data_IF_864067875306
#
_entry.id   IF_864067875306
#
_cell.length_a   1.000
_cell.length_b   1.000
_cell.length_c   1.000
_cell.angle_alpha   90.00
_cell.angle_beta   90.00
_cell.angle_gamma   90.00
#
_symmetry.space_group_name_H-M   'P 1'
#
loop_
_entity.id
_entity.type
_entity.pdbx_description
1 polymer ?
#
# COMPACT_ATOMS: atom_id res chain seq x y z
N UNK A 1 -15.86 0.58 -2.32
CA UNK A 1 -16.23 1.48 -1.08
C UNK A 1 -15.66 2.51 -1.13
N UNK A 2 -17.13 3.72 -0.88
CA UNK A 2 -16.60 4.85 -0.48
C UNK A 2 -16.20 5.14 1.06
N UNK A 3 -14.76 5.99 1.52
CA UNK A 3 -14.44 6.32 2.93
C UNK A 3 -15.56 6.77 3.58
N UNK A 4 -15.81 6.47 4.57
CA UNK A 4 -17.19 7.71 4.81
C UNK A 4 -16.43 8.39 6.11
N UNK A 5 -16.46 9.94 5.72
CA UNK A 5 -16.01 11.02 6.75
C UNK A 5 -15.54 12.50 6.34
N UNK A 6 -15.95 12.35 4.82
CA UNK A 6 -15.70 13.78 4.30
C UNK A 6 -16.72 14.58 3.48
N UNK A 7 -16.98 15.87 4.28
CA UNK A 7 -17.81 17.01 3.74
C UNK A 7 -18.30 16.80 2.29
N UNK A 8 -19.53 16.43 2.16
CA UNK A 8 -19.85 16.47 0.45
C UNK A 8 -19.07 17.30 -0.03
N UNK A 9 -17.17 17.49 -0.60
CA UNK A 9 -17.85 17.96 -2.12
C UNK A 9 -18.81 18.27 -2.99
N UNK A 10 -19.23 19.37 -3.54
CA UNK A 10 -19.85 19.24 -4.60
C UNK A 10 -19.37 18.65 -5.46
N UNK A 11 -20.50 17.90 -6.38
CA UNK A 11 -20.36 16.53 -6.94
C UNK A 11 -19.70 17.41 -8.63
N UNK A 12 -19.07 18.18 -8.68
CA UNK A 12 -18.62 19.24 -9.60
C UNK A 12 -17.53 18.58 -10.93
N UNK A 13 -17.89 18.23 -12.13
CA UNK A 13 -16.83 17.89 -12.40
C UNK A 13 -15.55 17.93 -13.07
N UNK A 14 -14.08 18.08 -12.80
CA UNK A 14 -13.18 18.15 -12.98
C UNK A 14 -12.52 18.86 -13.90
N UNK A 15 -11.47 20.20 -14.27
CA UNK A 15 -11.19 20.68 -15.11
C UNK A 15 -10.37 20.07 -16.03
N UNK A 16 -9.45 20.04 -17.10
CA UNK A 16 -8.40 19.39 -18.26
C UNK A 16 -7.54 19.96 -16.81
N UNK A 17 -6.94 21.14 -16.58
CA UNK A 17 -5.87 21.43 -15.68
C UNK A 17 -6.26 21.08 -14.87
N UNK A 18 -7.38 20.94 -13.71
CA UNK A 18 -6.96 20.14 -12.65
C UNK A 18 -6.64 19.15 -12.63
N UNK A 19 -7.05 18.18 -13.83
CA UNK A 19 -7.05 16.80 -14.23
C UNK A 19 -4.97 16.40 -14.15
N UNK A 20 -4.82 17.51 -15.36
CA UNK A 20 -3.59 17.36 -15.92
C UNK A 20 -2.31 17.82 -14.73
N UNK A 21 -2.96 18.61 -13.85
CA UNK A 21 -2.14 19.14 -12.52
C UNK A 21 -1.92 17.75 -11.78
N UNK A 22 -3.41 17.19 -11.21
CA UNK A 22 -3.17 16.25 -10.54
C UNK A 22 -2.53 15.07 -10.58
N UNK A 23 -2.36 14.56 -11.81
CA UNK A 23 -1.98 13.20 -12.57
C UNK A 23 0.06 13.81 -12.69
N UNK A 24 0.25 14.89 -13.23
CA UNK A 24 1.17 15.15 -12.88
C UNK A 24 1.90 15.07 -11.45
N UNK A 25 1.65 15.91 -10.35
CA UNK A 25 1.67 15.91 -9.08
C UNK A 25 2.06 14.67 -8.52
N UNK A 26 1.08 13.51 -8.91
CA UNK A 26 1.18 12.19 -8.45
C UNK A 26 2.54 11.47 -9.03
N UNK A 27 2.48 11.86 -10.72
CA UNK A 27 3.67 11.37 -11.38
C UNK A 27 5.04 11.97 -10.88
N UNK A 28 4.99 12.80 -10.37
CA UNK A 28 6.38 13.43 -9.67
C UNK A 28 6.73 13.70 -8.29
N UNK A 29 5.77 12.90 -7.67
CA UNK A 29 6.09 12.29 -6.45
C UNK A 29 6.31 11.23 -6.20
N UNK A 30 5.78 10.17 -7.14
CA UNK A 30 6.54 9.02 -7.68
C UNK A 30 7.56 9.09 -8.05
N UNK A 31 7.80 10.00 -8.76
CA UNK A 31 9.37 10.00 -9.11
C UNK A 31 10.96 10.23 -8.26
N UNK A 32 10.10 11.31 -7.13
CA UNK A 32 10.76 11.45 -5.68
C UNK A 32 11.45 9.85 -5.15
N UNK A 33 10.44 9.01 -5.08
CA UNK A 33 11.04 7.72 -4.57
C UNK A 33 11.96 7.29 -5.06
N UNK A 34 12.40 7.31 -6.21
CA UNK A 34 13.75 7.42 -7.21
C UNK A 34 14.54 7.67 -6.89
N UNK A 35 14.80 8.99 -6.10
CA UNK A 35 15.97 9.60 -6.12
C UNK A 35 15.88 10.06 -4.40
N UNK A 36 15.31 9.61 -3.54
CA UNK A 36 15.22 10.16 -2.19
C UNK A 36 16.18 9.30 -1.52
N UNK A 37 17.06 9.29 -1.22
CA UNK A 37 18.41 8.29 -0.89
C UNK A 37 18.38 8.95 1.25
N UNK A 38 16.85 9.16 1.91
CA UNK A 38 17.04 9.64 2.93
C UNK A 38 17.20 7.70 4.24
N UNK A 39 18.26 8.17 4.16
CA UNK A 39 18.41 6.86 5.33
C UNK A 39 17.93 6.69 6.87
N UNK A 40 17.01 6.07 7.28
CA UNK A 40 16.57 6.48 8.24
C UNK A 40 17.68 6.11 9.52
N UNK A 41 17.45 7.12 10.65
CA UNK A 41 18.59 7.36 11.35
C UNK A 41 18.42 5.52 12.41
N UNK A 42 17.37 5.73 12.40
CA UNK A 42 16.75 4.52 13.17
C UNK A 42 15.73 3.54 13.08
N UNK A 43 15.28 2.18 12.81
CA UNK A 43 14.37 1.28 12.48
C UNK A 43 13.73 0.49 13.25
N UNK A 44 12.44 0.76 13.46
CA UNK A 44 11.95 -0.34 14.96
C UNK A 44 10.74 -0.79 14.43
N UNK A 45 10.74 -2.15 14.44
CA UNK A 45 9.04 -3.41 13.96
C UNK A 45 8.46 -3.58 15.45
N UNK A 46 7.35 -3.53 15.28
CA UNK A 46 6.54 -4.13 16.62
C UNK A 46 5.54 -5.10 15.59
N UNK A 47 6.02 -6.70 15.56
CA UNK A 47 4.84 -7.82 14.94
C UNK A 47 4.14 -8.09 15.99
N UNK A 48 2.72 -7.81 15.90
CA UNK A 48 1.33 -8.36 16.99
C UNK A 48 0.48 -9.63 16.84
N UNK A 49 0.20 -10.47 17.27
CA UNK A 49 -0.68 -11.59 17.04
C UNK A 49 -1.53 -11.70 18.11
N UNK A 50 -2.80 -12.22 18.57
CA UNK A 50 -3.45 -12.87 19.13
C UNK A 50 -3.15 -14.78 19.61
N UNK A 51 -2.99 -14.99 21.02
CA UNK A 51 -3.00 -16.63 20.94
C UNK A 51 -4.51 -17.65 20.95
N UNK A 52 -5.43 -16.47 20.43
CA UNK A 52 -6.36 -17.77 20.07
C UNK A 52 -6.45 -17.70 18.69
N UNK A 53 -5.59 -17.19 18.42
CA UNK A 53 -5.21 -17.38 16.63
C UNK A 53 -4.42 -18.46 16.28
N UNK A 54 -3.85 -18.84 17.34
CA UNK A 54 -2.80 -20.05 17.40
C UNK A 54 -3.45 -21.28 17.24
N UNK A 55 -4.70 -21.58 18.27
CA UNK A 55 -5.58 -22.81 18.54
C UNK A 55 -6.66 -22.82 17.01
N UNK A 56 -6.64 -21.42 16.71
CA UNK A 56 -7.74 -21.77 15.32
C UNK A 56 -7.39 -21.48 13.76
N UNK A 57 -5.94 -21.24 14.31
CA UNK A 57 -5.02 -20.63 12.90
C UNK A 57 -3.46 -21.08 13.40
N UNK A 58 -2.99 -22.50 12.99
CA UNK A 58 -1.45 -22.68 13.53
C UNK A 58 -0.53 -22.00 12.97
N UNK A 59 -0.90 -21.04 11.78
CA UNK A 59 0.27 -20.34 11.39
C UNK A 59 0.14 -18.66 11.45
N UNK A 60 -0.43 -18.48 12.01
CA UNK A 60 -0.54 -16.89 12.90
C UNK A 60 0.41 -16.52 13.38
N UNK A 61 1.20 -17.03 14.10
CA UNK A 61 2.05 -16.96 15.20
C UNK A 61 3.67 -17.09 14.20
N UNK A 62 3.87 -17.89 14.13
CA UNK A 62 4.67 -18.36 12.75
C UNK A 62 4.91 -17.41 11.62
N UNK A 63 3.69 -17.27 11.36
CA UNK A 63 4.07 -16.35 10.01
C UNK A 63 4.57 -14.52 10.57
N UNK A 64 3.58 -14.00 11.66
CA UNK A 64 4.19 -13.02 12.63
C UNK A 64 5.50 -12.89 13.04
N UNK A 65 6.51 -13.94 13.53
CA UNK A 65 7.26 -14.15 13.54
C UNK A 65 8.54 -14.89 12.60
N UNK A 66 8.11 -14.37 11.21
CA UNK A 66 8.37 -14.54 10.03
C UNK A 66 8.62 -13.51 9.01
N UNK A 67 7.44 -12.69 9.83
CA UNK A 67 8.04 -11.24 9.52
C UNK A 67 8.91 -10.30 10.38
N UNK A 68 8.70 -10.67 11.82
CA UNK A 68 9.82 -10.41 12.68
C UNK A 68 11.19 -10.50 12.15
N UNK A 69 11.34 -11.65 12.09
CA UNK A 69 12.63 -11.95 11.30
C UNK A 69 13.27 -11.55 10.05
N UNK A 70 12.49 -11.30 9.03
CA UNK A 70 12.55 -10.82 8.18
C UNK A 70 13.27 -8.92 8.01
N UNK A 71 12.40 -8.33 9.29
CA UNK A 71 12.81 -6.65 9.64
C UNK A 71 14.16 -7.27 10.36
N UNK A 72 14.61 -7.82 11.55
CA UNK A 72 15.67 -8.28 11.74
C UNK A 72 16.86 -8.61 11.21
N UNK A 73 16.61 -10.03 10.57
CA UNK A 73 17.73 -10.75 9.85
C UNK A 73 17.89 -9.91 9.19
N UNK A 74 16.94 -9.38 7.77
CA UNK A 74 17.38 -8.98 7.02
C UNK A 74 17.35 -7.37 6.75
N UNK A 75 16.70 -6.66 7.35
CA UNK A 75 17.22 -5.43 6.82
C UNK A 75 17.81 -4.69 8.50
N UNK A 76 18.14 -5.44 9.60
CA UNK A 76 18.48 -5.11 10.78
C UNK A 76 17.81 -3.80 11.52
N UNK A 77 16.40 -4.29 11.43
CA UNK A 77 15.80 -3.45 11.87
C UNK A 77 15.90 -3.91 13.54
N UNK A 78 15.72 -2.92 15.29
CA UNK A 78 15.27 -3.80 16.21
C UNK A 78 13.85 -3.86 16.27
N UNK A 79 13.79 -4.77 16.18
CA UNK A 79 12.32 -5.79 16.54
C UNK A 79 11.72 -6.33 17.66
N UNK A 80 10.89 -6.29 18.02
CA UNK A 80 9.98 -6.82 19.07
C UNK A 80 8.62 -7.68 18.47
N UNK A 81 9.05 -9.09 19.13
CA UNK A 81 7.02 -9.66 19.27
C UNK A 81 6.32 -9.89 19.81
N UNK A 82 5.00 -9.21 19.98
CA UNK A 82 3.74 -9.62 20.86
C UNK A 82 2.99 -10.09 20.83
N UNK A 83 2.73 -11.17 21.54
CA UNK A 83 1.66 -12.12 21.70
C UNK A 83 0.88 -11.57 22.60
N UNK A 84 -0.50 -11.24 22.04
CA UNK A 84 -1.56 -11.10 23.34
C UNK A 84 -2.16 -12.15 23.38
N UNK A 85 -2.26 -12.40 24.97
CA UNK A 85 -2.58 -14.19 25.25
C UNK A 85 -4.11 -13.94 25.55
N UNK A 86 -4.60 -14.84 25.20
CA UNK A 86 -6.34 -15.02 25.17
C UNK A 86 -7.44 -14.72 26.91
N UNK A 87 -6.29 -14.95 27.26
CA UNK A 87 -6.38 -14.36 29.17
C UNK A 87 -6.16 -12.86 29.44
N UNK A 88 -5.48 -12.47 28.46
CA UNK A 88 -5.23 -11.17 28.37
C UNK A 88 -6.96 -10.18 29.05
N UNK A 89 -6.80 -9.62 29.97
CA UNK A 89 -8.20 -8.68 30.51
C UNK A 89 -8.47 -7.30 29.98
N UNK A 90 -7.25 -6.88 29.42
CA UNK A 90 -7.08 -5.89 28.86
C UNK A 90 -6.27 -5.58 27.55
N UNK A 91 -6.69 -6.09 26.33
CA UNK A 91 -5.74 -6.17 25.17
C UNK A 91 -5.05 -4.96 24.37
N UNK A 92 -5.50 -3.97 24.74
CA UNK A 92 -6.00 -2.32 24.18
C UNK A 92 -5.05 -2.22 24.96
N UNK A 93 -5.03 -1.94 26.38
CA UNK A 93 -3.72 -1.46 27.43
C UNK A 93 -2.41 -2.49 27.20
N UNK A 94 -2.23 -3.55 26.46
CA UNK A 94 -1.43 -4.53 26.62
C UNK A 94 -0.45 -3.59 25.06
N UNK A 95 -1.14 -3.44 24.02
CA UNK A 95 -1.08 -3.11 22.90
C UNK A 95 -0.20 -1.23 23.11
N UNK A 96 -1.28 -0.45 23.99
CA UNK A 96 -0.81 0.46 24.01
C UNK A 96 0.69 0.83 24.86
N UNK A 97 0.78 0.14 26.00
CA UNK A 97 1.73 -0.26 26.33
C UNK A 97 3.09 -0.85 25.65
N UNK A 98 3.27 -1.56 24.79
CA UNK A 98 3.94 -1.91 23.61
C UNK A 98 4.52 -0.78 22.65
N UNK A 99 3.90 -0.27 21.71
CA UNK A 99 3.29 1.04 21.48
C UNK A 99 4.01 2.20 22.10
N UNK A 100 4.16 2.34 23.44
CA UNK A 100 5.08 3.24 24.18
C UNK A 100 6.45 2.58 24.03
N UNK A 101 6.71 1.57 23.93
CA UNK A 101 8.23 1.27 23.82
C UNK A 101 8.75 0.91 21.90
N UNK A 102 7.46 1.23 21.15
CA UNK A 102 8.25 1.25 19.77
C UNK A 102 8.58 2.58 19.32
N UNK A 103 7.85 3.53 19.91
CA UNK A 103 7.79 5.31 19.72
C UNK A 103 9.25 5.69 20.66
N UNK A 104 9.21 4.85 21.70
CA UNK A 104 10.49 5.90 22.81
C UNK A 104 11.36 5.81 21.79
N UNK A 105 11.94 6.89 21.66
CA UNK A 105 13.22 7.81 21.33
C UNK A 105 13.47 7.62 20.09
N UNK A 106 12.03 7.44 19.14
CA UNK A 106 11.94 8.07 18.20
C UNK A 106 11.68 9.46 17.81
N UNK A 107 12.31 9.99 15.82
CA UNK A 107 11.60 11.18 15.66
C UNK A 107 11.54 10.96 14.19
N UNK A 108 11.55 12.08 13.98
CA UNK A 108 11.38 12.28 12.27
C UNK A 108 12.18 11.93 11.24
N UNK A 109 13.36 11.41 11.87
CA UNK A 109 13.65 10.70 10.92
C UNK A 109 14.54 9.13 11.39
N UNK A 110 13.36 8.74 11.59
CA UNK A 110 13.58 7.25 12.19
C UNK A 110 11.82 6.72 11.48
N UNK A 111 11.85 5.22 11.18
CA UNK A 111 10.66 4.61 10.84
C UNK A 111 10.64 3.81 12.09
N UNK A 112 8.97 3.83 12.57
CA UNK A 112 8.52 2.73 13.62
C UNK A 112 7.69 2.12 12.30
N UNK A 113 7.28 0.39 12.76
CA UNK A 113 6.72 -0.33 12.10
C UNK A 113 5.49 -0.93 12.80
N UNK A 114 4.34 -0.89 12.79
CA UNK A 114 3.55 -1.59 13.64
C UNK A 114 3.14 -2.50 12.54
N UNK A 115 3.68 -4.02 12.68
CA UNK A 115 2.57 -5.07 11.70
C UNK A 115 1.50 -6.11 12.91
N UNK A 116 0.50 -6.11 12.50
CA UNK A 116 -0.35 -6.89 12.80
C UNK A 116 -1.04 -7.80 12.25
N UNK A 117 -1.13 -9.03 12.76
CA UNK A 117 -1.97 -10.19 12.08
C UNK A 117 -3.03 -10.98 13.88
N UNK A 118 -3.88 -11.14 12.26
CA UNK A 118 -5.36 -11.49 13.63
C UNK A 118 -6.80 -11.09 13.44
N UNK A 119 -7.80 -10.55 14.54
CA UNK A 119 -9.63 -10.63 14.01
C UNK A 119 -9.16 -9.43 13.80
N UNK A 120 -10.22 -8.76 13.03
CA UNK A 120 -10.75 -7.16 12.97
C UNK A 120 -12.39 -7.50 12.68
N UNK A 121 -13.34 -6.66 12.80
CA UNK A 121 -14.69 -6.23 13.40
C UNK A 121 -14.96 -6.67 14.88
N UNK A 122 -16.19 -7.38 14.42
CA UNK A 122 -16.77 -7.85 15.89
C UNK A 122 -15.73 -9.02 16.32
N UNK A 123 -14.50 -9.46 16.00
CA UNK A 123 -13.79 -10.11 16.56
C UNK A 123 -12.52 -9.27 17.05
N UNK A 124 -12.67 -8.37 17.09
CA UNK A 124 -11.36 -6.89 17.29
C UNK A 124 -11.33 -7.05 18.57
N UNK A 125 -10.13 -6.89 19.38
CA UNK A 125 -9.76 -6.66 21.01
C UNK A 125 -9.32 -5.51 21.29
N UNK A 126 -9.00 -4.74 20.17
CA UNK A 126 -8.63 -3.26 20.61
C UNK A 126 -9.15 -2.24 19.72
N UNK A 127 -9.15 -0.82 19.84
CA UNK A 127 -9.99 -0.22 18.98
C UNK A 127 -9.23 0.93 18.10
N UNK A 128 -8.95 0.34 17.06
CA UNK A 128 -8.32 1.17 16.28
C UNK A 128 -7.80 2.57 16.47
N UNK A 129 -9.13 3.06 15.77
CA UNK A 129 -9.25 4.71 16.14
C UNK A 129 -8.60 5.18 16.87
N UNK A 130 -9.44 4.73 18.36
CA UNK A 130 -8.71 5.51 19.40
C UNK A 130 -7.33 5.23 19.88
N UNK A 131 -6.77 3.88 19.14
CA UNK A 131 -5.61 3.57 19.49
C UNK A 131 -4.50 4.49 18.49
N UNK A 132 -4.95 5.10 17.32
CA UNK A 132 -3.97 5.20 16.18
C UNK A 132 -4.28 7.20 16.91
N UNK A 133 -5.28 7.51 17.03
CA UNK A 133 -5.54 9.23 17.50
C UNK A 133 -4.62 9.90 18.96
N UNK A 134 -4.49 8.25 20.04
CA UNK A 134 -3.83 8.98 21.32
C UNK A 134 -2.49 8.40 21.00
N UNK A 135 -1.56 7.44 20.35
CA UNK A 135 -0.70 6.47 20.63
C UNK A 135 0.27 6.71 18.88
N UNK A 136 0.04 6.84 17.76
CA UNK A 136 0.36 6.67 16.55
C UNK A 136 0.63 8.33 16.49
N UNK A 137 -0.45 9.03 15.91
CA UNK A 137 -0.81 10.13 15.09
C UNK A 137 0.36 10.76 15.43
N UNK A 138 0.30 11.28 17.10
CA UNK A 138 1.04 12.35 18.02
C UNK A 138 2.59 12.62 18.00
N UNK A 139 2.98 10.80 17.30
CA UNK A 139 4.51 11.13 17.11
C UNK A 139 5.26 11.54 15.59
N UNK A 140 6.23 12.03 15.65
CA UNK A 140 6.79 13.01 14.92
C UNK A 140 7.20 11.64 13.76
N UNK A 141 7.50 10.61 14.19
CA UNK A 141 8.18 9.82 13.59
C UNK A 141 7.81 8.94 12.35
N UNK A 142 7.99 8.78 11.80
CA UNK A 142 7.49 7.91 10.42
C UNK A 142 6.87 6.66 10.67
N UNK A 143 5.26 6.35 10.38
CA UNK A 143 5.03 5.15 10.44
C UNK A 143 4.77 4.28 9.65
N UNK A 144 4.86 3.05 9.77
CA UNK A 144 4.48 2.01 8.54
C UNK A 144 3.04 1.28 9.42
N UNK A 145 2.00 0.66 8.89
CA UNK A 145 1.00 0.18 9.81
C UNK A 145 0.89 -0.79 8.75
N UNK A 146 0.91 -2.57 8.68
CA UNK A 146 1.10 -3.36 8.30
C UNK A 146 -0.13 -4.25 8.60
N UNK A 147 -1.56 -4.54 7.85
CA UNK A 147 -2.71 -5.01 8.96
C UNK A 147 -2.76 -6.23 8.30
N UNK A 148 -2.98 -7.31 8.48
CA UNK A 148 -3.61 -8.51 8.28
C UNK A 148 -4.54 -8.97 8.90
N UNK A 149 -6.07 -9.00 8.65
CA UNK A 149 -6.89 -9.47 9.18
C UNK A 149 -7.97 -10.16 8.44
N UNK A 150 -8.77 -11.39 9.77
CA UNK A 150 -9.80 -12.05 8.82
C UNK A 150 -11.24 -11.40 8.47
N UNK A 151 -11.17 -9.83 8.90
CA UNK A 151 -12.30 -8.83 8.81
C UNK A 151 -12.17 -8.00 8.62
N UNK A 152 -12.31 -6.64 8.56
CA UNK A 152 -11.94 -4.86 7.89
C UNK A 152 -11.79 -5.09 9.75
N UNK A 153 -11.23 -4.00 9.78
CA UNK A 153 -10.83 -2.71 10.90
C UNK A 153 -11.68 -1.48 10.74
N UNK A 154 -12.32 -0.78 11.46
CA UNK A 154 -12.60 0.50 11.48
C UNK A 154 -11.58 0.88 11.50
N UNK A 155 -11.10 2.52 10.53
CA UNK A 155 -9.96 3.20 10.17
C UNK A 155 -10.39 4.34 10.38
N UNK A 156 -11.42 4.83 10.23
CA UNK A 156 -12.00 5.57 10.70
C UNK A 156 -11.30 7.76 9.64
N UNK A 157 -11.58 8.06 8.88
CA UNK A 157 -11.04 9.04 8.08
C UNK A 157 -9.07 8.76 7.55
N UNK A 158 -8.46 9.54 7.71
CA UNK A 158 -7.56 9.61 7.35
C UNK A 158 -6.17 9.44 8.32
N UNK A 159 -5.09 8.67 8.10
CA UNK A 159 -4.01 8.07 9.28
C UNK A 159 -3.21 9.86 9.33
N UNK A 160 -2.55 9.93 10.34
CA UNK A 160 -1.98 11.43 10.42
C UNK A 160 -0.85 11.23 9.74
N UNK A 161 -0.18 12.48 10.06
CA UNK A 161 1.03 12.94 8.67
C UNK A 161 2.58 12.16 9.18
N UNK A 162 3.17 11.94 8.39
CA UNK A 162 4.08 10.92 7.92
C UNK A 162 3.77 9.49 8.61
N UNK A 163 2.66 8.95 8.15
CA UNK A 163 2.11 7.79 8.60
C UNK A 163 1.33 7.18 7.22
N UNK A 164 1.76 5.84 7.40
CA UNK A 164 1.18 4.88 6.36
C UNK A 164 0.94 3.74 6.59
N UNK A 165 -0.07 3.17 5.57
CA UNK A 165 -0.98 2.51 6.33
C UNK A 165 -1.63 1.41 5.16
N UNK A 166 -0.70 0.10 4.97
CA UNK A 166 -1.42 -0.74 3.97
C UNK A 166 -2.03 -2.35 4.70
N UNK A 167 -3.03 -2.18 4.40
CA UNK A 167 -3.99 -3.42 4.96
C UNK A 167 -4.85 -4.19 3.89
N UNK A 168 -4.65 -5.69 4.77
CA UNK A 168 -5.81 -6.62 3.71
C UNK A 168 -6.56 -7.30 4.75
N UNK A 169 -7.48 -7.77 4.34
CA UNK A 169 -8.30 -8.79 5.03
C UNK A 169 -8.91 -9.95 4.24
N UNK A 170 -8.74 -11.18 4.65
CA UNK A 170 -9.52 -12.31 4.70
C UNK A 170 -10.68 -11.96 3.69
N UNK A 171 -11.24 -12.34 2.33
CA UNK A 171 -12.29 -12.74 1.49
C UNK A 171 -13.19 -13.47 2.04
N UNK A 172 -14.26 -13.61 2.75
CA UNK A 172 -15.12 -14.81 3.07
C UNK A 172 -14.89 -16.39 2.09
N UNK A 173 -14.24 -16.33 1.06
CA UNK A 173 -14.35 -17.14 0.01
C UNK A 173 -13.15 -17.91 0.02
N UNK A 174 -12.09 -17.67 0.43
CA UNK A 174 -10.92 -18.40 1.12
C UNK A 174 -11.00 -19.71 1.44
N UNK A 175 -10.30 -20.86 1.11
CA UNK A 175 -10.62 -22.30 1.57
C UNK A 175 -9.67 -22.37 2.99
N UNK A 176 -9.23 -21.48 2.87
CA UNK A 176 -8.04 -21.79 4.52
C UNK A 176 -9.85 -20.91 5.37
N UNK A 177 -10.23 -21.54 6.37
CA UNK A 177 -11.07 -21.31 7.55
C UNK A 177 -11.45 -19.87 7.39
N UNK A 178 -10.47 -18.73 7.46
CA UNK A 178 -10.60 -17.39 7.39
C UNK A 178 -9.59 -16.80 7.24
N UNK A 179 -8.60 -17.17 6.32
CA UNK A 179 -7.55 -16.38 5.25
C UNK A 179 -6.01 -16.10 6.30
N UNK A 180 -6.24 -16.35 7.73
CA UNK A 180 -5.16 -15.64 8.03
C UNK A 180 -3.85 -16.61 8.38
N UNK A 181 -2.62 -16.18 7.89
CA UNK A 181 -1.18 -16.72 7.66
C UNK A 181 -1.06 -18.13 6.88
N UNK A 182 -2.23 -18.03 5.82
CA UNK A 182 -2.15 -18.70 5.06
C UNK A 182 -1.34 -18.59 3.82
N UNK A 183 -0.66 -19.60 3.18
CA UNK A 183 0.02 -19.38 1.91
C UNK A 183 -0.12 -18.23 1.22
N UNK A 184 -0.94 -17.89 0.64
CA UNK A 184 -1.59 -16.52 0.04
C UNK A 184 -1.86 -15.18 0.55
N UNK A 185 -1.76 -15.65 2.02
CA UNK A 185 -2.06 -14.17 2.79
C UNK A 185 -0.91 -13.26 3.31
N UNK A 186 -1.68 -11.88 3.39
CA UNK A 186 -0.70 -10.87 3.12
C UNK A 186 0.75 -10.76 3.81
N UNK A 187 0.98 -11.35 4.86
CA UNK A 187 1.97 -11.64 5.78
C UNK A 187 3.03 -12.06 4.64
N UNK A 188 2.52 -13.43 4.49
CA UNK A 188 4.01 -14.21 4.24
C UNK A 188 4.30 -13.84 2.54
N UNK A 189 3.25 -12.68 1.91
CA UNK A 189 3.62 -12.24 0.46
C UNK A 189 4.32 -10.88 1.01
N UNK A 190 4.06 -10.32 2.29
CA UNK A 190 4.72 -9.06 2.28
C UNK A 190 6.25 -9.79 2.61
N UNK A 191 6.36 -10.64 3.40
CA UNK A 191 8.09 -11.49 3.61
C UNK A 191 8.20 -11.80 2.30
N UNK A 192 7.75 -12.48 1.09
CA UNK A 192 8.55 -12.91 -0.21
C UNK A 192 9.05 -11.47 -0.56
N UNK A 193 8.31 -10.38 -0.66
CA UNK A 193 8.49 -9.26 -1.50
C UNK A 193 9.73 -8.31 -0.78
N UNK A 194 9.94 -8.13 0.70
CA UNK A 194 10.62 -7.84 1.53
C UNK A 194 12.36 -8.33 0.99
N UNK A 195 12.30 -10.22 1.07
CA UNK A 195 13.22 -10.43 0.81
C UNK A 195 14.31 -10.38 -0.62
N UNK A 196 12.99 -11.25 -1.66
CA UNK A 196 13.21 -10.54 -3.00
C UNK A 196 13.79 -9.38 -3.26
N UNK A 197 13.72 -8.43 -2.86
CA UNK A 197 14.17 -7.05 -3.28
C UNK A 197 15.70 -7.14 -2.86
N UNK A 198 15.66 -7.38 -1.09
CA UNK A 198 16.95 -7.65 -0.83
C UNK A 198 17.94 -8.26 -1.46
N UNK A 199 17.70 -9.62 -1.83
CA UNK A 199 18.19 -10.25 -2.77
C UNK A 199 18.82 -9.99 -4.26
N UNK A 200 17.77 -9.00 -4.70
CA UNK A 200 18.09 -8.07 -5.70
C UNK A 200 18.66 -7.06 -5.80
N UNK A 201 19.18 -6.64 -3.84
CA UNK A 201 20.26 -5.42 -4.08
C UNK A 201 19.36 -4.36 -4.15
N UNK A 202 18.11 -4.39 -3.82
CA UNK A 202 16.61 -3.16 -4.31
C UNK A 202 16.77 -2.76 -3.16
N UNK A 203 15.90 -1.70 -2.61
CA UNK A 203 15.37 -0.77 -1.78
C UNK A 203 14.05 -0.30 -1.63
N UNK A 204 13.07 -0.36 -1.12
CA UNK A 204 11.76 -0.52 -1.32
C UNK A 204 10.74 0.70 -0.62
N UNK A 205 10.13 1.40 -1.35
CA UNK A 205 9.35 2.84 -1.30
C UNK A 205 8.01 1.58 -0.68
N UNK A 206 7.23 2.54 0.61
CA UNK A 206 6.03 1.25 0.51
C UNK A 206 4.77 1.67 -0.30
N UNK A 207 5.03 2.46 -1.47
CA UNK A 207 4.22 2.44 -2.01
C UNK A 207 4.51 1.35 -3.60
N UNK A 208 5.43 1.42 -3.70
CA UNK A 208 6.28 -0.31 -4.42
C UNK A 208 6.01 -1.30 -3.73
N UNK A 209 6.42 -1.43 -2.67
CA UNK A 209 6.09 -2.48 -1.68
C UNK A 209 4.51 -3.17 -2.09
N UNK A 210 3.53 -2.16 -2.01
CA UNK A 210 1.99 -2.09 -2.03
C UNK A 210 1.86 -2.44 -3.38
N UNK A 211 2.41 -1.83 -4.58
CA UNK A 211 1.77 -2.03 -5.46
C UNK A 211 2.37 -3.30 -6.56
N UNK A 212 3.51 -4.03 -5.59
CA UNK A 212 3.79 -5.63 -5.59
C UNK A 212 2.98 -6.46 -4.92
N UNK A 213 2.62 -5.69 -3.91
CA UNK A 213 1.51 -6.88 -3.20
C UNK A 213 0.17 -6.95 -4.02
N UNK A 214 -0.25 -5.44 -4.60
CA UNK A 214 -1.66 -5.46 -5.19
C UNK A 214 -1.81 -5.96 -6.54
N UNK A 215 -0.44 -6.53 -7.06
CA UNK A 215 -0.55 -7.23 -8.65
C UNK A 215 -0.86 -8.26 -8.50
N UNK A 216 -0.11 -8.86 -7.16
CA UNK A 216 -0.23 -10.52 -6.58
C UNK A 216 -1.72 -10.77 -6.39
N UNK A 217 -2.55 -9.62 -6.26
CA UNK A 217 -3.97 -9.95 -6.07
C UNK A 217 -5.13 -10.21 -7.56
N UNK A 218 -4.02 -9.75 -8.28
CA UNK A 218 -4.31 -10.24 -9.89
C UNK A 218 -3.78 -11.50 -10.24
N UNK A 219 -2.68 -12.41 -10.42
CA UNK A 219 -1.54 -12.54 -10.46
C UNK A 219 -2.23 -14.35 -10.59
N UNK A 220 -2.59 -14.94 -11.60
CA UNK A 220 -2.93 -16.11 -11.26
C UNK A 220 -1.47 -17.08 -11.24
N UNK A 221 -1.32 -17.63 -10.38
CA UNK A 221 -0.75 -19.50 -10.81
C UNK A 221 -1.22 -20.24 -12.07
N UNK A 222 -0.24 -21.37 -12.17
CA UNK A 222 -0.62 -22.55 -12.90
C UNK A 222 -2.14 -23.18 -12.73
N UNK A 223 -2.37 -23.47 -10.74
CA UNK A 223 -3.53 -23.28 -10.45
C UNK A 223 -4.83 -22.95 -10.53
N UNK A 224 -4.85 -21.51 -11.63
CA UNK A 224 -5.85 -20.59 -11.81
C UNK A 224 -5.87 -20.00 -10.08
N UNK A 225 -5.26 -20.27 -8.88
CA UNK A 225 -5.33 -19.44 -8.00
C UNK A 225 -4.46 -18.20 -8.03
N UNK A 226 -4.78 -16.94 -7.37
CA UNK A 226 -4.20 -15.83 -7.75
C UNK A 226 -3.16 -15.90 -6.25
N UNK A 227 -1.97 -15.22 -6.37
CA UNK A 227 -0.70 -15.27 -5.27
C UNK A 227 -1.40 -14.86 -3.91
N UNK A 228 -2.06 -13.46 -3.66
CA UNK A 228 -2.63 -13.03 -2.71
C UNK A 228 -4.20 -13.24 -2.85
N UNK A 229 -5.00 -13.67 -1.87
CA UNK A 229 -6.47 -14.02 -1.65
C UNK A 229 -7.31 -12.60 -1.97
N UNK A 230 -6.60 -11.53 -1.57
CA UNK A 230 -7.46 -10.09 -1.40
C UNK A 230 -6.55 -9.06 -1.66
N UNK A 231 -7.12 -7.88 -1.98
CA UNK A 231 -6.56 -6.73 -2.86
C UNK A 231 -6.24 -5.91 -1.49
N UNK A 232 -4.94 -6.02 -1.43
CA UNK A 232 -4.51 -4.41 0.03
C UNK A 232 -5.44 -3.19 -0.67
N UNK A 233 -5.17 -2.79 0.51
CA UNK A 233 -5.57 -1.03 0.48
C UNK A 233 -4.19 -0.51 1.33
N UNK A 234 -3.78 0.92 0.40
CA UNK A 234 -2.96 1.55 1.13
C UNK A 234 -3.98 3.06 1.19
N UNK A 235 -3.58 3.48 2.56
CA UNK A 235 -4.09 4.57 3.32
C UNK A 235 -2.75 5.78 3.56
N UNK A 236 -2.96 6.80 3.45
CA UNK A 236 -1.81 7.99 3.96
C UNK A 236 -3.08 9.19 4.26
N UNK A 237 -2.41 10.44 4.76
CA UNK A 237 -3.13 11.51 4.52
C UNK A 237 -2.81 12.33 3.35
N UNK A 238 -4.08 12.87 3.24
CA UNK A 238 -4.45 13.38 1.88
C UNK A 238 -3.41 14.57 1.32
N UNK A 239 -2.93 14.90 2.19
CA UNK A 239 -2.17 16.55 2.86
C UNK A 239 -0.42 16.34 2.64
N UNK A 240 -0.51 15.09 2.95
CA UNK A 240 1.22 14.38 2.83
C UNK A 240 1.70 14.65 1.58
N UNK A 241 2.31 15.63 0.93
CA UNK A 241 3.23 15.79 0.01
C UNK A 241 4.50 15.20 -0.64
N UNK A 242 4.68 14.60 0.64
CA UNK A 242 6.46 13.56 0.94
C UNK A 242 6.25 12.47 0.38
N UNK A 243 7.46 12.07 -0.16
CA UNK A 243 7.96 10.90 -0.83
C UNK A 243 7.49 9.70 0.38
N UNK A 244 7.15 8.42 -0.09
CA UNK A 244 6.64 7.12 0.12
C UNK A 244 7.90 6.56 1.34
N UNK A 245 7.85 6.53 2.61
CA UNK A 245 8.93 5.63 3.06
C UNK A 245 9.45 4.53 2.66
N UNK A 246 10.67 4.80 2.68
CA UNK A 246 11.82 3.71 2.17
C UNK A 246 11.96 2.93 3.26
N UNK A 247 11.61 1.67 2.82
CA UNK A 247 12.64 0.88 3.73
C UNK A 247 13.56 0.11 2.79
N UNK A 248 14.91 -0.14 3.47
CA UNK A 248 16.04 0.08 3.51
C UNK A 248 17.14 -0.60 4.58
N UNK A 249 17.96 -1.52 4.31
CA UNK A 249 18.80 -2.56 5.16
C UNK A 249 19.51 -1.44 6.54
N UNK A 250 19.60 -1.17 7.32
CA UNK A 250 20.10 -0.48 8.28
C UNK A 250 21.88 -1.11 8.30
N UNK A 251 21.97 -1.95 8.02
CA UNK A 251 23.80 -2.84 7.92
C UNK A 251 23.81 -3.29 6.50
N UNK A 252 24.13 -2.25 5.31
CA UNK A 252 25.20 -2.59 4.42
C UNK A 252 26.16 -3.90 5.07
N UNK A 253 26.48 -4.83 3.83
CA UNK A 253 27.57 -5.45 3.92
C UNK A 253 28.07 -4.46 2.82
N UNK A 254 29.33 -4.08 2.54
CA UNK A 254 30.44 -3.00 2.59
C UNK A 254 30.14 -3.02 0.93
N UNK A 255 29.60 -3.95 0.24
CA UNK A 255 30.01 -4.14 -1.29
C UNK A 255 27.93 -4.14 -1.99
N UNK A 256 27.01 -3.89 -0.84
CA UNK A 256 25.60 -3.84 -2.19
C UNK A 256 25.38 -2.27 -2.24
N UNK A 257 25.77 -1.55 -3.59
CA UNK A 257 25.14 -0.47 -3.61
C UNK A 257 23.58 -0.54 -3.82
N UNK A 258 22.82 -0.47 -3.19
CA UNK A 258 21.42 -0.50 -3.30
C UNK A 258 20.39 0.30 -4.04
N UNK A 259 20.40 -0.09 -5.22
CA UNK A 259 19.47 0.95 -5.94
C UNK A 259 18.18 0.53 -5.78
N UNK A 260 17.52 1.63 -5.98
CA UNK A 260 15.83 2.21 -5.75
C UNK A 260 15.65 1.01 -7.02
N UNK A 261 14.59 -0.06 -6.23
CA UNK A 261 13.91 -0.90 -6.88
C UNK A 261 13.27 -0.42 -8.48
N UNK A 262 13.83 -1.40 -9.24
CA UNK A 262 12.77 -1.02 -10.68
C UNK A 262 11.41 -0.52 -10.60
N UNK A 263 10.61 -0.41 -10.31
CA UNK A 263 9.33 -1.07 -10.58
C UNK A 263 9.43 -1.70 -11.74
N UNK A 264 8.77 -2.92 -11.41
CA UNK A 264 8.93 -4.27 -12.36
C UNK A 264 8.65 -3.48 -13.62
N UNK A 265 9.76 -3.22 -14.65
CA UNK A 265 10.02 -2.47 -15.51
C UNK A 265 8.78 -3.29 -16.72
N UNK A 266 7.95 -1.95 -16.86
CA UNK A 266 6.63 -2.23 -17.65
C UNK A 266 7.03 -3.43 -18.63
N UNK A 267 5.97 -4.40 -18.49
CA UNK A 267 7.07 -5.85 -19.13
C UNK A 267 6.40 -7.26 -18.41
N UNK A 268 5.43 -7.61 -18.83
CA UNK A 268 4.64 -8.71 -18.90
C UNK A 268 3.80 -9.40 -17.97
N UNK A 269 3.63 -8.37 -16.36
CA UNK A 269 2.51 -9.04 -15.01
C UNK A 269 2.32 -8.02 -13.77
N UNK A 270 2.77 -6.69 -14.06
CA UNK A 270 2.30 -5.11 -13.92
C UNK A 270 0.59 -5.24 -14.06
N UNK A 271 0.08 -4.94 -13.17
CA UNK A 271 -1.46 -4.36 -13.00
C UNK A 271 -1.40 -2.91 -12.92
N UNK A 272 -2.21 -2.07 -13.45
CA UNK A 272 -2.45 -0.73 -13.94
C UNK A 272 -4.23 -0.65 -13.15
N UNK A 273 -4.66 0.57 -12.49
CA UNK A 273 -5.95 0.70 -12.18
C UNK A 273 -6.74 1.40 -13.50
N UNK A 274 -7.67 1.50 -13.87
CA UNK A 274 -8.31 1.69 -14.68
C UNK A 274 -9.51 2.78 -14.29
N UNK A 275 -9.41 4.10 -14.12
CA UNK A 275 -10.12 5.09 -13.74
C UNK A 275 -10.81 5.53 -14.83
N UNK A 276 -12.15 5.75 -14.51
CA UNK A 276 -13.33 7.23 -14.81
C UNK A 276 -13.10 8.36 -14.83
N UNK A 277 -13.01 9.21 -16.12
CA UNK A 277 -12.93 10.08 -15.01
C UNK A 277 -13.55 11.54 -15.64
N UNK A 278 -14.75 11.95 -15.15
CA UNK A 278 -15.45 13.11 -15.75
C UNK A 278 -15.15 14.77 -15.58
N UNK A 279 -14.70 15.07 -16.78
CA UNK A 279 -14.17 16.36 -17.22
C UNK A 279 -15.01 17.48 -17.42
N UNK A 280 -14.78 18.67 -16.88
CA UNK A 280 -16.07 19.91 -16.81
C UNK A 280 -15.61 20.61 -18.18
N UNK A 281 -16.87 21.13 -18.92
CA UNK A 281 -16.15 21.71 -20.28
C UNK A 281 -15.62 20.68 -21.36
N UNK A 282 -15.26 19.52 -21.05
CA UNK A 282 -14.77 18.36 -21.74
C UNK A 282 -14.67 18.24 -23.00
N UNK A 283 -15.24 19.17 -23.84
CA UNK A 283 -15.97 18.54 -25.05
C UNK A 283 -14.71 18.36 -26.03
N UNK A 284 -14.74 17.37 -27.12
CA UNK A 284 -13.06 16.68 -27.99
C UNK A 284 -11.92 17.33 -27.58
N UNK A 285 -11.82 18.80 -28.10
CA UNK A 285 -10.86 19.20 -27.47
C UNK A 285 -10.01 19.01 -26.44
N UNK A 286 -10.67 19.62 -25.13
CA UNK A 286 -10.04 19.18 -24.14
C UNK A 286 -10.02 17.76 -24.14
N UNK A 287 -10.64 16.83 -24.19
CA UNK A 287 -9.93 15.57 -24.21
C UNK A 287 -9.08 14.91 -25.11
N UNK A 288 -8.97 15.55 -26.37
CA UNK A 288 -7.50 15.15 -26.77
C UNK A 288 -6.75 16.21 -26.48
N UNK A 289 -6.47 17.18 -25.54
CA UNK A 289 -5.61 17.68 -25.65
C UNK A 289 -5.05 16.92 -24.09
N UNK A 290 -5.68 16.40 -23.46
CA UNK A 290 -5.21 15.45 -22.20
C UNK A 290 -4.51 14.17 -23.18
N UNK A 291 -4.78 13.75 -24.05
CA UNK A 291 -3.90 12.10 -24.67
C UNK A 291 -2.78 12.62 -25.11
N UNK A 292 -3.42 14.01 -25.88
CA UNK A 292 -1.79 14.68 -26.27
C UNK A 292 -0.90 15.36 -25.61
N UNK A 293 -0.93 15.31 -24.21
CA UNK A 293 -0.23 16.05 -23.42
C UNK A 293 0.30 15.03 -22.33
N UNK A 294 -0.22 13.47 -22.24
CA UNK A 294 -0.32 12.40 -21.13
C UNK A 294 0.76 11.26 -22.59
N UNK A 295 0.59 11.77 -23.83
CA UNK A 295 1.70 10.75 -24.76
C UNK A 295 3.02 11.56 -24.67
N UNK A 296 2.79 12.90 -24.20
CA UNK A 296 4.60 13.21 -24.64
C UNK A 296 5.01 14.20 -23.37
N UNK A 297 4.26 13.62 -22.04
CA UNK A 297 4.66 14.59 -21.06
C UNK A 297 5.54 13.45 -20.46
N UNK A 298 6.97 13.53 -19.81
CA UNK A 298 8.22 12.40 -19.84
C UNK A 298 8.11 11.99 -18.54
N UNK A 299 7.36 12.74 -17.52
CA UNK A 299 6.75 11.73 -16.29
C UNK A 299 5.71 11.12 -16.60
N UNK A 300 4.44 11.29 -17.46
CA UNK A 300 3.64 10.26 -17.46
C UNK A 300 4.27 8.99 -18.19
N UNK A 301 5.17 8.83 -19.00
CA UNK A 301 5.60 8.01 -19.93
C UNK A 301 6.10 6.56 -19.21
N UNK A 302 5.02 5.17 -19.70
CA UNK A 302 5.06 4.17 -18.62
C UNK A 302 4.12 4.21 -17.42
N UNK A 303 3.38 5.54 -17.25
CA UNK A 303 2.69 5.22 -15.90
C UNK A 303 1.23 5.55 -15.94
N UNK A 304 0.82 6.48 -17.34
CA UNK A 304 -0.68 6.99 -17.55
C UNK A 304 -0.33 6.66 -18.95
N UNK A 305 -1.64 5.96 -19.12
CA UNK A 305 -2.11 5.80 -20.57
C UNK A 305 -3.77 6.02 -20.44
N UNK A 306 -4.04 6.95 -21.81
CA UNK A 306 -5.42 7.30 -21.64
C UNK A 306 -5.98 6.12 -23.05
N UNK A 307 -6.72 5.47 -22.70
CA UNK A 307 -7.49 4.90 -23.31
C UNK A 307 -8.90 4.64 -24.15
N UNK A 308 -9.86 5.94 -23.35
CA UNK A 308 -10.81 5.91 -24.75
C UNK A 308 -11.52 7.45 -24.03
N UNK A 309 -11.95 8.13 -24.73
CA UNK A 309 -12.58 9.37 -24.91
C UNK A 309 -14.01 9.47 -24.99
N UNK A 310 -14.60 10.27 -24.31
CA UNK A 310 -16.32 9.93 -24.79
C UNK A 310 -17.25 11.11 -24.54
N UNK A 311 -17.15 11.61 -26.22
CA UNK A 311 -17.54 12.81 -25.97
C UNK A 311 -19.10 13.08 -25.93
N UNK A 312 -19.78 12.20 -25.72
CA UNK A 312 -21.50 12.87 -24.98
C UNK A 312 -21.00 12.92 -23.98
N UNK A 313 -20.81 12.58 -23.33
CA UNK A 313 -20.64 12.49 -21.31
C UNK A 313 -19.04 13.39 -20.96
N UNK A 314 -18.84 14.25 -21.76
CA UNK A 314 -17.23 14.85 -20.83
C UNK A 314 -16.37 13.75 -20.28
N UNK A 315 -16.56 12.47 -20.62
CA UNK A 315 -15.88 11.32 -19.65
C UNK A 315 -14.47 10.42 -20.97
N UNK A 316 -13.58 11.14 -19.67
CA UNK A 316 -12.07 10.06 -19.97
C UNK A 316 -11.63 8.77 -19.13
N UNK A 317 -11.50 7.38 -20.47
CA UNK A 317 -11.19 6.37 -19.46
C UNK A 317 -9.56 6.00 -19.55
N UNK A 318 -8.95 5.92 -18.69
CA UNK A 318 -7.32 5.97 -18.50
C UNK A 318 -6.88 4.89 -17.47
N UNK A 319 -5.81 3.92 -17.91
CA UNK A 319 -4.53 3.57 -17.23
C UNK A 319 -4.18 4.13 -16.34
N UNK A 320 -3.61 3.71 -14.55
CA UNK A 320 -2.69 4.49 -14.38
C UNK A 320 -1.77 3.08 -13.44
N UNK A 321 -0.88 3.71 -13.02
CA UNK A 321 0.09 2.35 -12.05
C UNK A 321 -0.38 3.20 -10.92
N UNK A 322 -0.64 1.59 -10.07
CA UNK A 322 -0.97 1.69 -8.55
C UNK A 322 -0.24 2.68 -7.52
N UNK A 323 1.29 3.39 -8.16
CA UNK A 323 2.19 4.63 -7.52
C UNK A 323 1.52 5.54 -7.90
N UNK A 324 0.76 5.73 -9.10
CA UNK A 324 0.10 7.10 -9.40
C UNK A 324 -1.34 7.28 -8.95
N UNK A 325 -2.09 5.77 -9.01
CA UNK A 325 -3.23 6.04 -8.40
C UNK A 325 -3.15 6.47 -7.24
N UNK A 326 -2.03 5.90 -5.77
CA UNK A 326 -2.46 5.90 -4.87
C UNK A 326 -1.86 7.76 -4.43
N UNK A 327 -1.31 8.57 -5.14
CA UNK A 327 -0.91 9.87 -5.27
C UNK A 327 -2.38 10.93 -5.89
N UNK A 328 -2.80 9.72 -6.45
CA UNK A 328 -4.03 11.06 -6.94
C UNK A 328 -4.78 11.64 -5.73
N UNK A 329 -5.26 12.78 -5.56
CA UNK A 329 -5.90 13.67 -4.59
C UNK A 329 -7.72 12.34 -5.15
N UNK A 330 -8.25 12.66 -3.57
CA UNK A 330 -9.68 12.15 -3.79
C UNK A 330 -10.29 12.77 -4.11
N UNK A 331 -11.19 12.32 -5.04
CA UNK A 331 -11.89 13.60 -6.06
C UNK A 331 -13.31 13.28 -6.68
N UNK A 332 -14.11 13.20 -6.68
CA UNK A 332 -15.64 12.05 -6.71
C UNK A 332 -15.60 12.42 -8.67
N UNK A 333 -14.89 13.44 -9.24
CA UNK A 333 -14.61 13.01 -10.83
C UNK A 333 -14.21 11.98 -11.39
N UNK A 334 -13.08 10.94 -10.06
CA UNK A 334 -12.10 9.86 -10.55
C UNK A 334 -12.82 9.01 -10.21
N UNK A 335 -13.15 8.38 -10.37
CA UNK A 335 -13.45 6.47 -9.82
C UNK A 335 -13.35 5.58 -10.62
N UNK A 336 -12.69 4.96 -10.02
CA UNK A 336 -12.30 3.76 -10.42
C UNK A 336 -13.05 2.61 -10.95
N UNK A 337 -13.28 1.51 -12.07
CA UNK A 337 -14.13 0.91 -12.55
C UNK A 337 -13.58 -0.25 -12.73
N UNK A 338 -11.80 -0.33 -12.54
CA UNK A 338 -11.22 -1.72 -12.84
C UNK A 338 -9.66 -1.70 -12.95
N UNK A 339 -9.17 -2.89 -13.21
CA UNK A 339 -8.08 -3.41 -13.22
C UNK A 339 -7.44 -3.78 -14.52
N UNK A 340 -6.49 -3.81 -14.91
CA UNK A 340 -5.87 -4.63 -16.15
C UNK A 340 -4.65 -4.46 -16.46
N UNK A 341 -4.25 -6.08 -16.80
CA UNK A 341 -2.54 -6.30 -16.76
C UNK A 341 -2.25 -5.18 -18.32
N UNK A 342 -0.89 -5.06 -18.09
CA UNK A 342 -0.65 -4.20 -19.18
C UNK A 342 0.22 -5.89 -20.19
N UNK A 343 -0.51 -5.49 -21.21
CA UNK A 343 -0.37 -6.44 -22.61
C UNK A 343 0.72 -5.58 -23.23
N UNK A 344 1.35 -7.21 -23.19
CA UNK A 344 3.01 -7.46 -23.97
C UNK A 344 2.35 -7.13 -25.24
N UNK A 345 3.08 -5.75 -26.00
CA UNK A 345 2.96 -5.82 -27.45
C UNK A 345 3.52 -7.14 -28.26
N UNK A 346 4.03 -7.84 -27.72
CA UNK A 346 4.54 -8.79 -28.29
C UNK A 346 3.98 -10.13 -28.90
N UNK A 347 2.76 -10.69 -27.98
CA UNK A 347 2.19 -12.03 -28.38
C UNK A 347 1.11 -11.75 -29.35
N UNK A 348 0.85 -10.80 -30.11
CA UNK A 348 0.15 -10.87 -31.17
C UNK A 348 0.49 -11.46 -32.72
N UNK A 349 1.90 -11.72 -32.90
CA UNK A 349 2.22 -12.14 -34.20
C UNK A 349 2.43 -13.49 -34.60
N UNK A 350 1.53 -14.51 -33.89
CA UNK A 350 1.57 -15.59 -33.85
C UNK A 350 0.23 -16.86 -33.10
N UNK A 351 -0.83 -15.99 -33.97
CA UNK A 351 -1.98 -16.80 -33.85
C UNK A 351 -2.51 -17.06 -35.51
#
# INVERSE_FOLDING_TARGET
>A
MAVPGIESMPSRPMTSEEFSAAIIKACFLYSQEEVTEIKPRKARALCVCFELDKDSHPNVESTSERVRDVFENTYGYDTVGLVIRKQDKNPQATLTSALGGLFNGMDEDCIAILHYIGHGGEGQKFVFPSLRDNKIDPWDANVLILFECCFPIEIDGYIGHHKELIYAYASRESMCDDGLGCERGFSRNLVRELKHAHECGHVLSTSQLYSRLATKSFTMKESWETELDSLPHYIRHPRDHGPSLLLQPMRQKSNLDLTPAPCQTLGDQAADVVLSVQIANGGWRALHAIQSWAQRHPLTEGRVRVDELYKRTDKCILAVTFQVWYNLPDHPAMNQIGFEFKRTTGQLNGL
#
